data_IF_947323612425
#
_entry.id   IF_947323612425
#
_cell.length_a   1.000
_cell.length_b   1.000
_cell.length_c   1.000
_cell.angle_alpha   90.00
_cell.angle_beta   90.00
_cell.angle_gamma   90.00
#
_symmetry.space_group_name_H-M   'P 1'
#
loop_
_entity.id
_entity.type
_entity.pdbx_description
1 polymer ?
#
# COMPACT_ATOMS: atom_id res chain seq x y z
N UNK A 1 -16.08 -5.52 -3.48
CA UNK A 1 -14.99 -5.10 -3.89
C UNK A 1 -15.44 -4.06 -5.28
N UNK A 2 -15.52 -3.36 -6.06
CA UNK A 2 -16.22 -2.41 -7.32
C UNK A 2 -16.67 -1.00 -6.24
N UNK A 3 -17.75 -1.49 -5.50
CA UNK A 3 -18.08 -0.06 -4.91
C UNK A 3 -16.94 0.58 -3.64
N UNK A 4 -15.79 -0.28 -3.33
CA UNK A 4 -14.98 0.26 -1.71
C UNK A 4 -13.74 0.98 -3.37
N UNK A 5 -13.60 -0.16 -4.10
CA UNK A 5 -12.93 0.43 -5.35
C UNK A 5 -13.11 2.15 -6.21
N UNK A 6 -14.73 2.02 -6.10
CA UNK A 6 -14.89 3.49 -6.63
C UNK A 6 -14.46 4.57 -5.84
N UNK A 7 -15.12 3.94 -4.72
CA UNK A 7 -14.96 5.15 -3.14
C UNK A 7 -13.44 5.58 -3.23
N UNK A 8 -12.11 4.87 -3.53
CA UNK A 8 -10.97 5.12 -3.21
C UNK A 8 -10.36 5.94 -4.52
N UNK A 9 -11.51 5.43 -5.61
CA UNK A 9 -11.02 6.24 -6.93
C UNK A 9 -11.58 7.66 -7.07
N UNK A 10 -12.57 7.64 -5.99
CA UNK A 10 -13.22 8.91 -5.30
C UNK A 10 -12.01 10.24 -4.67
N UNK A 11 -11.50 9.39 -3.31
CA UNK A 11 -10.75 10.03 -2.69
C UNK A 11 -9.37 10.28 -3.56
N UNK A 12 -8.47 9.30 -4.54
CA UNK A 12 -7.61 9.74 -5.07
C UNK A 12 -7.83 10.89 -5.57
N UNK A 13 -8.89 11.30 -6.79
CA UNK A 13 -9.53 12.58 -7.54
C UNK A 13 -9.44 13.29 -6.74
N UNK A 14 -10.29 13.53 -5.56
CA UNK A 14 -10.12 14.61 -4.47
C UNK A 14 -8.79 14.88 -3.49
N UNK A 15 -8.06 13.65 -3.18
CA UNK A 15 -7.00 13.89 -2.71
C UNK A 15 -5.49 14.42 -3.04
N UNK A 16 -5.31 13.75 -4.39
CA UNK A 16 -4.52 14.25 -5.82
C UNK A 16 -5.03 14.76 -6.81
N UNK A 17 -5.77 14.13 -7.92
CA UNK A 17 -5.86 15.00 -9.14
C UNK A 17 -7.32 14.29 -9.80
N UNK A 18 -8.03 14.86 -10.45
CA UNK A 18 -9.01 14.49 -10.93
C UNK A 18 -8.65 13.98 -12.31
N UNK A 19 -7.66 13.71 -12.74
CA UNK A 19 -7.15 13.42 -14.41
C UNK A 19 -6.89 11.60 -13.66
N UNK A 20 -6.61 11.07 -12.76
CA UNK A 20 -6.48 9.67 -12.21
C UNK A 20 -7.71 8.67 -12.66
N UNK A 21 -7.03 7.71 -13.06
CA UNK A 21 -7.51 6.85 -13.70
C UNK A 21 -7.96 5.47 -13.45
N UNK A 22 -9.34 4.81 -13.74
CA UNK A 22 -9.02 3.44 -12.41
C UNK A 22 -8.02 2.39 -13.25
N UNK A 23 -7.03 2.63 -14.51
CA UNK A 23 -6.00 2.05 -14.36
C UNK A 23 -4.87 2.41 -13.58
N UNK A 24 -4.41 3.78 -13.60
CA UNK A 24 -3.69 4.50 -12.47
C UNK A 24 -4.12 4.26 -11.17
N UNK A 25 -4.68 4.21 -10.37
CA UNK A 25 -5.85 3.46 -9.90
C UNK A 25 -5.19 2.49 -8.84
N UNK A 26 -5.27 1.82 -10.09
CA UNK A 26 -4.40 -0.19 -9.96
C UNK A 26 -3.58 -0.04 -9.82
N UNK A 27 -2.46 0.34 -10.57
CA UNK A 27 -1.34 0.08 -11.00
C UNK A 27 -0.97 1.42 -9.18
N UNK A 28 -1.12 1.64 -8.38
CA UNK A 28 -1.04 2.51 -7.34
C UNK A 28 -1.09 1.51 -6.28
N UNK A 29 -2.28 0.95 -6.14
CA UNK A 29 -2.58 0.22 -5.31
C UNK A 29 -1.79 -1.43 -5.66
N UNK A 30 -1.04 -1.55 -7.08
CA UNK A 30 0.18 -2.75 -6.78
C UNK A 30 1.39 -2.00 -6.50
N UNK A 31 1.76 -1.22 -6.75
CA UNK A 31 2.89 0.19 -5.40
C UNK A 31 2.94 0.14 -4.63
N UNK A 32 1.09 0.18 -3.59
CA UNK A 32 1.41 0.04 -2.37
C UNK A 32 1.78 -1.22 -1.94
N UNK A 33 1.33 -2.14 -2.12
CA UNK A 33 1.24 -3.68 -2.12
C UNK A 33 3.01 -3.63 -1.73
N UNK A 34 3.68 -3.54 -2.73
CA UNK A 34 5.02 -3.95 -2.88
C UNK A 34 5.65 -3.21 -2.05
N UNK A 35 5.49 -1.82 -1.85
CA UNK A 35 6.19 -0.54 -0.81
C UNK A 35 5.78 -0.38 0.22
N UNK A 36 4.51 -1.09 0.49
CA UNK A 36 4.17 -1.15 2.10
C UNK A 36 4.99 -2.06 2.80
N UNK A 37 5.37 -3.02 2.79
CA UNK A 37 6.71 -3.81 3.80
C UNK A 37 7.54 -2.85 4.11
N UNK A 38 8.24 -2.58 2.62
CA UNK A 38 9.76 -1.67 2.66
C UNK A 38 9.33 -0.41 3.74
N UNK A 39 8.40 0.36 3.72
CA UNK A 39 8.06 1.33 4.87
C UNK A 39 7.86 0.73 6.28
N UNK A 40 7.33 0.15 6.41
CA UNK A 40 6.75 -0.43 7.57
C UNK A 40 8.39 -0.89 8.26
N UNK A 41 8.89 -2.00 8.13
CA UNK A 41 10.77 -2.05 7.80
C UNK A 41 11.50 -1.03 8.03
N UNK A 42 11.47 -0.24 7.40
CA UNK A 42 12.38 1.36 7.65
C UNK A 42 12.10 2.24 8.40
N UNK A 43 10.69 2.03 8.70
CA UNK A 43 10.11 3.46 10.00
C UNK A 43 9.31 2.37 10.87
N UNK A 44 9.63 1.41 11.35
CA UNK A 44 9.45 0.23 12.73
C UNK A 44 9.37 1.44 13.66
N UNK A 45 8.55 1.00 14.42
CA UNK A 45 7.44 2.32 15.53
C UNK A 45 6.86 3.59 14.61
N UNK A 46 6.77 4.37 13.55
CA UNK A 46 5.73 4.87 12.62
C UNK A 46 4.80 4.58 12.31
N UNK A 47 3.69 4.77 12.25
CA UNK A 47 2.23 3.90 11.40
C UNK A 47 2.40 5.25 10.42
N UNK A 48 2.86 5.00 9.95
CA UNK A 48 2.97 5.50 8.28
C UNK A 48 1.45 5.47 7.50
N UNK A 49 1.15 4.28 7.58
CA UNK A 49 -0.17 3.52 7.50
C UNK A 49 -1.33 3.92 7.53
N UNK A 50 -1.37 4.51 9.18
CA UNK A 50 -2.36 4.71 9.74
C UNK A 50 -2.96 6.54 9.59
N UNK A 51 -1.32 6.89 9.22
CA UNK A 51 -1.47 8.64 9.36
C UNK A 51 -1.86 8.95 7.67
N UNK A 52 -1.16 8.14 7.07
CA UNK A 52 -1.29 8.90 5.81
C UNK A 52 -2.59 8.49 4.94
N UNK A 53 -3.68 9.37 4.64
CA UNK A 53 -4.99 9.49 4.35
C UNK A 53 -5.07 8.40 2.76
N UNK A 54 -4.33 8.44 2.07
CA UNK A 54 -3.80 7.82 0.70
C UNK A 54 -4.02 6.62 0.90
N UNK A 55 -2.79 6.30 2.20
CA UNK A 55 -2.39 4.68 2.57
C UNK A 55 -3.95 4.13 3.52
N UNK A 56 -4.45 4.92 4.17
CA UNK A 56 -5.78 4.27 4.53
C UNK A 56 -7.01 3.85 3.84
N UNK A 57 -6.83 4.72 2.40
CA UNK A 57 -7.82 4.47 1.53
C UNK A 57 -7.27 3.08 0.62
N UNK A 58 -6.01 3.19 0.48
CA UNK A 58 -5.72 1.97 -0.01
C UNK A 58 -6.07 0.85 0.53
N UNK A 59 -5.59 1.01 2.15
CA UNK A 59 -5.67 -0.04 2.93
C UNK A 59 -7.44 -0.74 2.73
N UNK A 60 -8.45 0.15 3.06
CA UNK A 60 -9.47 -0.34 2.77
C UNK A 60 -10.01 -0.62 2.09
N UNK A 61 -9.70 -0.45 0.77
CA UNK A 61 -9.68 -1.66 -0.59
C UNK A 61 -9.07 -2.86 -0.65
N UNK A 62 -8.02 -2.90 0.30
CA UNK A 62 -6.89 -4.17 0.05
C UNK A 62 -7.76 -4.95 1.18
N UNK A 63 -8.13 -4.29 2.23
CA UNK A 63 -9.46 -5.45 3.09
C UNK A 63 -10.03 -5.67 2.86
N UNK A 64 -10.76 -5.00 1.81
CA UNK A 64 -12.40 -5.45 1.08
C UNK A 64 -11.56 -6.60 -0.45
N UNK A 65 -10.27 -6.66 -0.05
CA UNK A 65 -9.75 -7.72 -1.34
C UNK A 65 -9.21 -8.69 -0.71
N UNK A 66 -8.91 -9.03 0.02
CA UNK A 66 -7.73 -9.48 1.04
C UNK A 66 -8.63 -10.71 1.55
N UNK A 67 -10.10 -10.69 1.67
CA UNK A 67 -10.43 -12.57 1.04
C UNK A 67 -10.05 -12.82 -0.43
N UNK A 68 -9.39 -12.54 -1.28
CA UNK A 68 -9.29 -13.05 -2.15
C UNK A 68 -7.26 -13.59 -2.80
N UNK A 69 -6.70 -13.57 -1.45
CA UNK A 69 -4.97 -14.11 -1.59
C UNK A 69 -4.09 -13.12 -1.69
N UNK A 70 -4.25 -12.14 -1.36
CA UNK A 70 -3.02 -11.47 -1.93
C UNK A 70 -1.16 -11.48 -1.44
N UNK A 71 -1.80 -12.23 -0.34
CA UNK A 71 -0.54 -12.41 0.30
C UNK A 71 0.45 -13.33 -0.58
N UNK A 72 -0.02 -13.98 -1.70
CA UNK A 72 0.91 -15.11 -2.11
C UNK A 72 1.92 -14.34 -3.13
N UNK A 73 1.61 -13.08 -3.46
CA UNK A 73 2.56 -12.68 -4.56
C UNK A 73 3.92 -11.82 -3.47
N UNK A 74 4.03 -11.48 -2.15
CA UNK A 74 4.78 -10.83 -1.33
C UNK A 74 5.73 -12.03 -0.96
N UNK A 75 5.61 -13.60 -0.98
CA UNK A 75 6.78 -14.74 -0.89
C UNK A 75 7.80 -14.53 -1.65
N UNK A 76 7.80 -14.06 -2.58
CA UNK A 76 8.80 -13.99 -3.24
C UNK A 76 9.69 -12.65 -2.77
N UNK A 77 9.21 -11.39 -2.29
CA UNK A 77 10.02 -10.53 -1.74
C UNK A 77 10.15 -10.56 -0.01
N UNK A 78 10.30 -11.67 0.48
CA UNK A 78 10.67 -11.84 2.16
C UNK A 78 12.08 -11.74 2.09
N UNK A 79 12.96 -12.09 0.99
CA UNK A 79 14.13 -11.82 0.96
C UNK A 79 15.00 -10.35 1.27
N UNK A 80 13.92 -9.76 0.13
CA UNK A 80 14.14 -8.42 -0.05
C UNK A 80 13.58 -7.14 1.07
N UNK A 81 12.56 -7.48 1.80
CA UNK A 81 12.75 -7.31 2.79
C UNK A 81 13.05 -6.95 3.87
N UNK A 82 13.96 -8.35 4.26
CA UNK A 82 14.70 -8.87 5.30
C UNK A 82 15.78 -8.21 4.72
N UNK A 83 16.24 -8.33 3.68
CA UNK A 83 17.90 -7.11 3.29
C UNK A 83 17.63 -5.90 4.05
N UNK A 84 16.30 -5.23 3.29
CA UNK A 84 15.86 -3.42 3.71
C UNK A 84 16.00 -3.49 5.12
N UNK A 85 15.53 -4.24 6.17
CA UNK A 85 15.59 -4.01 7.50
C UNK A 85 16.67 -4.12 8.10
N UNK A 86 17.82 -5.01 7.98
CA UNK A 86 19.53 -5.06 8.11
C UNK A 86 19.92 -4.26 7.64
N UNK A 87 19.82 -3.44 6.73
CA UNK A 87 19.79 -2.00 6.53
C UNK A 87 19.37 -1.05 6.73
N UNK A 88 18.49 -0.61 7.37
CA UNK A 88 18.08 0.01 8.34
C UNK A 88 18.11 0.03 9.88
N UNK A 89 18.97 -1.38 9.68
CA UNK A 89 18.89 -1.09 11.72
C UNK A 89 20.39 -0.17 11.98
N UNK A 90 20.24 0.60 12.66
CA UNK A 90 20.96 1.49 13.50
C UNK A 90 20.85 3.12 12.56
N UNK A 91 19.72 3.58 11.65
CA UNK A 91 19.81 4.65 11.41
C UNK A 91 18.03 5.43 11.98
N UNK A 92 17.34 4.59 12.32
CA UNK A 92 16.44 4.71 13.12
C UNK A 92 16.30 5.03 15.09
#
# INVERSE_FOLDING_TARGET
ARVAFDEFLGELRDDLNDSITEADAIEMLAQHIITRPVFEVLFEGHQFTSENPVSRAMQRVLDVLDEANLDKESKDLEKFYASVQMRAKGIT
#
